data_IF_081542390699
#
_entry.id   IF_081542390699
#
_cell.length_a   1.000
_cell.length_b   1.000
_cell.length_c   1.000
_cell.angle_alpha   90.00
_cell.angle_beta   90.00
_cell.angle_gamma   90.00
#
_symmetry.space_group_name_H-M   'P 1'
#
loop_
_entity.id
_entity.type
_entity.pdbx_description
1 polymer ?
#
# COMPACT_ATOMS: atom_id res chain seq x y z
N UNK A 1 6.70 22.69 0.17
CA UNK A 1 6.27 23.28 2.09
C UNK A 1 7.54 23.85 2.42
N UNK A 2 7.63 24.97 3.42
CA UNK A 2 8.11 25.81 3.84
C UNK A 2 8.91 24.83 5.29
N UNK A 3 9.68 24.82 6.32
CA UNK A 3 10.82 24.37 6.97
C UNK A 3 9.98 24.41 8.22
N UNK A 4 9.44 25.65 8.18
CA UNK A 4 8.88 26.16 9.65
C UNK A 4 7.24 26.16 9.34
N UNK A 5 6.66 25.06 8.36
CA UNK A 5 4.94 24.59 8.19
C UNK A 5 5.36 23.21 9.12
N UNK A 6 3.95 23.36 10.15
CA UNK A 6 3.39 21.88 10.44
C UNK A 6 3.65 20.87 9.81
N UNK A 7 3.47 19.81 9.65
CA UNK A 7 3.26 18.92 9.08
C UNK A 7 2.08 17.88 8.83
N UNK A 8 1.27 18.27 8.35
CA UNK A 8 -0.22 17.83 8.43
C UNK A 8 -0.65 16.79 7.98
N UNK A 9 -0.80 15.52 7.91
CA UNK A 9 -1.17 14.24 7.20
C UNK A 9 0.33 13.11 7.01
N UNK A 10 0.86 12.97 6.10
CA UNK A 10 2.12 12.35 5.80
C UNK A 10 2.14 12.50 4.11
N UNK A 11 3.35 11.84 4.06
CA UNK A 11 4.48 12.54 3.18
C UNK A 11 3.86 12.24 1.45
N UNK A 12 3.78 13.24 1.20
CA UNK A 12 2.90 13.34 -0.29
C UNK A 12 4.00 13.79 -1.00
N UNK A 13 4.61 13.62 -2.13
CA UNK A 13 5.45 13.78 -3.24
C UNK A 13 5.33 14.21 -4.37
N UNK A 14 3.72 14.60 -4.89
CA UNK A 14 3.10 14.54 -5.69
C UNK A 14 3.17 13.77 -6.89
N UNK A 15 3.71 12.25 -6.84
CA UNK A 15 3.98 11.60 -8.01
C UNK A 15 3.00 10.88 -7.96
N UNK A 16 1.92 10.42 -8.97
CA UNK A 16 0.68 9.90 -9.00
C UNK A 16 1.28 8.51 -10.01
N UNK A 17 0.55 7.31 -8.97
CA UNK A 17 0.89 6.25 -9.43
C UNK A 17 0.09 5.57 -10.47
N UNK A 18 -0.99 5.89 -10.09
CA UNK A 18 -2.04 5.71 -11.13
C UNK A 18 -3.43 5.74 -10.65
N UNK A 19 -4.70 5.61 -11.37
CA UNK A 19 -6.25 5.89 -11.66
C UNK A 19 -7.04 4.96 -10.82
N UNK A 20 -7.20 5.68 -9.66
CA UNK A 20 -9.02 4.68 -9.44
C UNK A 20 -9.95 5.13 -9.10
N UNK A 21 -10.73 4.32 -9.13
CA UNK A 21 -12.47 4.99 -9.64
C UNK A 21 -13.32 4.46 -8.10
N UNK A 22 -13.94 6.07 -7.94
CA UNK A 22 -14.85 5.87 -7.27
C UNK A 22 -15.94 4.84 -7.02
N UNK A 23 -15.79 3.72 -6.47
CA UNK A 23 -16.65 2.80 -6.59
C UNK A 23 -18.42 2.36 -5.89
N UNK A 24 -18.00 3.38 -4.80
CA UNK A 24 -18.95 3.70 -3.90
C UNK A 24 -19.12 5.02 -2.96
N UNK A 25 -20.61 5.47 -3.07
CA UNK A 25 -20.18 6.81 -2.21
C UNK A 25 -21.82 6.70 -0.86
N UNK A 26 -21.77 6.86 0.54
CA UNK A 26 -22.43 6.62 1.27
C UNK A 26 -22.47 7.93 2.30
N UNK A 27 -23.67 8.26 2.91
CA UNK A 27 -23.81 8.74 4.08
C UNK A 27 -23.24 7.63 5.30
N UNK A 28 -22.61 7.84 5.97
CA UNK A 28 -22.38 7.29 7.27
C UNK A 28 -22.47 7.88 8.71
N UNK A 29 -23.44 8.39 9.04
CA UNK A 29 -24.14 9.28 10.30
C UNK A 29 -23.35 10.70 9.96
N UNK A 30 -22.12 11.49 10.51
CA UNK A 30 -21.70 12.84 10.48
C UNK A 30 -20.28 12.19 9.40
N UNK A 31 -20.38 11.48 8.81
CA UNK A 31 -19.43 11.10 7.05
C UNK A 31 -19.74 10.66 6.32
N UNK A 32 -18.99 10.88 5.29
CA UNK A 32 -18.84 10.24 4.56
C UNK A 32 -18.19 8.87 3.58
N UNK A 33 -18.67 7.47 3.44
CA UNK A 33 -17.90 6.73 3.42
C UNK A 33 -17.88 6.16 1.80
N UNK A 34 -16.64 6.05 1.53
CA UNK A 34 -16.56 5.98 0.17
C UNK A 34 -15.58 4.70 -0.04
N UNK A 35 -15.95 3.98 -1.30
CA UNK A 35 -14.91 3.06 -1.69
C UNK A 35 -14.52 3.21 -2.96
N UNK A 36 -12.69 2.94 -3.23
CA UNK A 36 -12.39 3.51 -4.68
C UNK A 36 -11.28 2.25 -5.05
N UNK A 37 -11.46 1.72 -5.82
CA UNK A 37 -10.83 0.52 -6.65
C UNK A 37 -10.05 1.32 -6.97
N UNK A 38 -8.42 0.96 -6.80
CA UNK A 38 -7.18 0.90 -7.38
C UNK A 38 -7.14 0.09 -8.71
N UNK A 39 -5.72 0.44 -9.09
CA UNK A 39 -4.96 -0.84 -9.88
C UNK A 39 -4.36 -1.71 -8.83
N UNK A 40 -4.23 -2.90 -9.72
CA UNK A 40 -4.23 -4.61 -8.34
C UNK A 40 -3.16 -4.11 -8.45
N UNK A 41 -1.40 -3.65 -9.15
CA UNK A 41 -0.20 -3.20 -8.69
C UNK A 41 -0.42 -2.59 -7.17
N UNK A 42 -1.10 -1.83 -7.18
CA UNK A 42 -1.06 -0.70 -5.97
C UNK A 42 -1.48 -1.72 -4.56
N UNK A 43 -2.73 -2.32 -4.93
CA UNK A 43 -3.34 -2.75 -3.75
C UNK A 43 -2.21 -3.26 -2.33
N UNK A 44 -0.53 -3.28 -3.10
CA UNK A 44 0.31 -3.76 -1.87
C UNK A 44 0.74 -2.97 -1.09
N UNK A 45 0.31 -1.66 -1.46
CA UNK A 45 1.26 -0.52 -1.11
C UNK A 45 0.30 0.35 -0.23
N UNK A 46 -0.90 0.10 -0.14
CA UNK A 46 -1.87 0.19 1.03
C UNK A 46 -2.23 -1.05 1.94
N UNK A 47 -2.38 -0.36 3.33
CA UNK A 47 -2.73 -1.05 4.46
C UNK A 47 -3.77 -0.17 5.10
N UNK A 48 -4.59 -1.29 5.91
CA UNK A 48 -5.74 -0.88 6.61
C UNK A 48 -5.46 0.00 7.94
N UNK A 49 -6.07 1.13 7.84
CA UNK A 49 -5.24 2.62 9.19
C UNK A 49 -4.09 2.72 8.57
N UNK A 50 -3.73 2.84 7.45
CA UNK A 50 -2.55 3.38 6.64
C UNK A 50 -2.87 4.79 5.80
N UNK A 51 -1.94 5.06 5.55
CA UNK A 51 -2.13 6.72 4.81
C UNK A 51 -2.19 6.14 3.24
N UNK A 52 -2.69 6.93 2.74
CA UNK A 52 -3.12 7.16 1.20
C UNK A 52 -3.49 8.48 0.92
N UNK A 53 -2.74 8.88 -0.83
CA UNK A 53 -3.27 10.06 -1.06
C UNK A 53 -4.07 10.14 -2.06
N UNK A 54 -5.43 10.66 -2.43
CA UNK A 54 -6.27 10.94 -3.63
C UNK A 54 -6.15 12.16 -3.95
N UNK A 55 -6.09 12.17 -5.18
CA UNK A 55 -6.20 14.03 -5.85
C UNK A 55 -5.34 14.68 -4.76
N UNK A 56 -4.70 14.28 -4.74
CA UNK A 56 -3.46 15.25 -3.56
C UNK A 56 -3.73 15.38 -2.78
N UNK A 57 -5.12 14.69 -1.65
CA UNK A 57 -5.43 14.83 -0.27
C UNK A 57 -4.89 13.62 1.08
N UNK A 58 -4.00 14.07 1.55
CA UNK A 58 -3.95 13.08 2.10
C UNK A 58 -4.95 12.50 3.36
N UNK A 59 -5.22 10.95 2.81
CA UNK A 59 -6.90 10.75 3.26
C UNK A 59 -5.84 9.04 4.58
N UNK A 60 -6.62 8.63 5.44
CA UNK A 60 -6.53 7.41 6.67
C UNK A 60 -7.54 6.87 5.72
N UNK A 61 -6.73 5.30 5.47
CA UNK A 61 -7.64 3.85 4.64
C UNK A 61 -8.64 3.61 5.87
N UNK A 62 -9.67 3.24 5.60
CA UNK A 62 -10.59 2.26 6.29
C UNK A 62 -10.56 0.94 6.40
N UNK A 63 -10.39 0.23 5.27
CA UNK A 63 -10.26 -0.88 5.04
C UNK A 63 -9.93 -1.19 3.53
N UNK A 64 -9.16 -2.05 3.80
CA UNK A 64 -8.45 -2.52 2.11
C UNK A 64 -8.75 -4.59 1.84
N UNK A 65 -9.90 -4.54 1.06
CA UNK A 65 -10.13 -5.25 0.56
C UNK A 65 -10.20 -5.71 -0.99
N UNK A 66 -8.68 -6.48 -1.41
CA UNK A 66 -8.02 -6.79 -2.58
C UNK A 66 -7.79 -5.73 -3.52
N UNK A 67 -7.96 -4.72 -4.09
CA UNK A 67 -7.99 -4.01 -4.75
C UNK A 67 -8.80 -2.46 -4.02
N UNK A 68 -9.73 -2.79 -3.21
CA UNK A 68 -10.69 -1.65 -2.52
C UNK A 68 -10.26 -1.54 -2.18
N UNK A 69 -10.17 0.05 -1.66
CA UNK A 69 -9.53 0.89 -0.15
C UNK A 69 -10.90 1.48 -0.07
N UNK A 70 -11.22 1.89 0.97
CA UNK A 70 -12.18 2.44 1.85
C UNK A 70 -11.88 3.69 2.62
N UNK A 71 -12.84 4.91 2.80
CA UNK A 71 -12.50 5.90 3.39
C UNK A 71 -13.61 6.13 3.95
N UNK A 72 -13.48 7.22 5.40
CA UNK A 72 -14.02 7.81 5.92
C UNK A 72 -13.91 9.26 6.17
N UNK A 73 -14.60 10.14 5.32
CA UNK A 73 -14.30 11.74 4.97
C UNK A 73 -15.03 12.24 5.69
N UNK A 74 -14.50 12.97 7.07
CA UNK A 74 -15.60 14.21 7.93
C UNK A 74 -15.45 15.25 7.14
N UNK A 75 -17.23 15.73 7.34
CA UNK A 75 -17.74 17.22 6.87
C UNK A 75 -16.47 17.94 6.46
N UNK A 76 -15.68 18.52 6.99
CA UNK A 76 -14.89 19.32 7.42
C UNK A 76 -13.80 19.26 6.06
N UNK A 77 -13.40 18.35 5.76
CA UNK A 77 -12.40 18.02 5.13
C UNK A 77 -13.26 17.72 3.65
N UNK A 78 -14.36 17.30 3.80
CA UNK A 78 -15.12 17.11 2.31
C UNK A 78 -15.64 18.35 1.77
N UNK A 79 -15.82 19.55 2.70
CA UNK A 79 -16.10 21.08 2.21
C UNK A 79 -15.06 21.70 1.78
N UNK A 80 -13.39 21.46 2.04
CA UNK A 80 -12.64 22.24 1.76
C UNK A 80 -11.05 21.74 0.89
N UNK A 81 -11.76 21.01 0.20
CA UNK A 81 -11.03 19.83 -0.59
C UNK A 81 -12.36 19.88 -1.90
N UNK A 82 -11.87 18.87 -3.09
CA UNK A 82 -12.31 18.68 -3.82
C UNK A 82 -13.89 17.48 -3.98
N UNK A 83 -13.98 16.98 -2.83
CA UNK A 83 -14.36 15.90 -2.87
C UNK A 83 -15.82 16.28 -2.92
N UNK A 84 -16.65 16.75 -2.18
CA UNK A 84 -18.07 17.24 -1.93
C UNK A 84 -18.46 17.65 -3.20
N UNK A 85 -17.53 18.05 -4.59
CA UNK A 85 -18.17 18.66 -5.40
C UNK A 85 -17.93 17.77 -6.80
N UNK A 86 -17.15 17.01 -6.61
CA UNK A 86 -16.18 16.16 -7.83
C UNK A 86 -16.46 14.62 -7.62
N UNK A 87 -16.42 13.80 -6.41
CA UNK A 87 -16.09 12.67 -6.57
C UNK A 87 -17.43 12.25 -6.14
N UNK A 88 -18.35 11.00 -7.28
CA UNK A 88 -19.14 10.50 -7.65
C UNK A 88 -19.42 9.78 -7.86
N UNK A 89 -19.88 8.32 -7.84
CA UNK A 89 -19.53 7.21 -8.08
C UNK A 89 -19.18 6.82 -9.60
N UNK A 90 -18.43 6.08 -10.31
CA UNK A 90 -17.57 6.14 -11.29
C UNK A 90 -16.40 7.70 -11.94
N UNK A 91 -16.97 8.37 -10.86
CA UNK A 91 -15.12 9.06 -11.05
C UNK A 91 -13.62 8.81 -11.25
N UNK A 92 -13.09 8.90 -12.20
CA UNK A 92 -11.51 8.65 -11.60
C UNK A 92 -10.83 9.29 -11.07
N UNK A 93 -10.08 9.25 -10.17
CA UNK A 93 -9.53 10.17 -8.91
C UNK A 93 -7.43 9.49 -8.81
N UNK A 94 -6.86 10.46 -9.12
CA UNK A 94 -5.76 10.09 -8.85
C UNK A 94 -4.54 9.61 -7.34
N UNK A 95 -4.41 8.40 -7.48
CA UNK A 95 -3.85 7.54 -6.73
C UNK A 95 -2.48 8.00 -6.02
N UNK A 96 -1.96 8.55 -5.06
CA UNK A 96 -0.32 8.04 -4.59
C UNK A 96 -0.40 7.38 -3.70
N UNK A 97 0.52 6.48 -3.33
CA UNK A 97 0.88 5.36 -2.32
C UNK A 97 1.42 5.79 -1.21
N UNK A 98 1.69 5.58 0.11
CA UNK A 98 2.62 6.09 1.16
C UNK A 98 4.02 5.83 0.35
N UNK A 99 5.16 6.81 0.77
CA UNK A 99 6.41 6.63 0.20
C UNK A 99 7.01 5.43 1.15
N UNK A 100 6.62 5.52 2.22
CA UNK A 100 7.15 4.69 3.26
C UNK A 100 7.03 2.89 2.78
N UNK A 101 5.92 2.68 2.29
CA UNK A 101 5.52 1.27 1.61
C UNK A 101 6.10 1.23 0.53
N UNK A 102 6.84 2.27 -0.10
CA UNK A 102 8.14 1.55 -1.47
C UNK A 102 9.02 1.57 -0.98
N UNK A 103 9.60 2.27 -0.09
CA UNK A 103 10.91 1.73 0.31
C UNK A 103 10.73 0.62 1.59
N UNK A 104 9.83 0.21 2.50
CA UNK A 104 9.55 -1.32 2.72
C UNK A 104 9.54 -2.08 1.57
N UNK A 105 9.18 -2.03 0.92
CA UNK A 105 9.21 -3.07 -0.58
C UNK A 105 10.53 -3.39 -0.79
N UNK A 106 11.47 -2.33 -1.08
CA UNK A 106 12.81 -1.99 -1.49
C UNK A 106 13.75 -2.55 -0.93
N UNK A 107 13.60 -2.60 0.41
CA UNK A 107 14.13 -2.94 1.64
C UNK A 107 14.19 -4.80 2.03
N UNK A 108 13.25 -5.16 1.63
CA UNK A 108 12.18 -6.30 1.75
C UNK A 108 12.47 -7.17 0.90
N UNK A 109 12.75 -6.71 -0.50
CA UNK A 109 12.89 -7.72 -1.78
C UNK A 109 14.43 -7.51 -1.93
N UNK A 110 15.09 -6.65 -1.49
CA UNK A 110 16.70 -6.52 -1.55
C UNK A 110 17.25 -7.96 -0.29
N UNK A 111 16.57 -7.89 0.86
CA UNK A 111 16.81 -8.91 1.68
C UNK A 111 16.41 -10.30 1.26
N UNK A 112 15.59 -10.49 0.32
CA UNK A 112 15.35 -11.56 -0.24
C UNK A 112 16.83 -11.93 -1.50
N UNK A 113 16.86 -11.11 -1.73
CA UNK A 113 18.14 -11.09 -2.99
C UNK A 113 20.19 -10.99 -2.49
N UNK A 114 20.09 -10.88 -1.19
CA UNK A 114 21.29 -10.66 -0.43
C UNK A 114 21.23 -12.18 0.32
N UNK A 115 20.33 -12.93 0.50
CA UNK A 115 20.19 -13.95 1.83
C UNK A 115 19.45 -14.84 1.59
N UNK A 116 19.67 -15.92 -0.16
CA UNK A 116 19.24 -17.05 0.18
C UNK A 116 19.49 -17.69 -1.36
N UNK A 117 20.89 -17.70 -1.58
CA UNK A 117 21.62 -19.17 -2.07
C UNK A 117 21.51 -20.14 -0.96
N UNK A 118 20.57 -20.11 -0.80
CA UNK A 118 20.11 -21.95 -0.10
C UNK A 118 18.73 -22.38 -1.47
N UNK A 119 19.63 -22.15 -2.64
CA UNK A 119 19.26 -23.38 -3.53
C UNK A 119 19.73 -24.80 -2.35
N UNK A 120 18.88 -25.69 -2.45
CA UNK A 120 19.00 -27.22 -1.88
C UNK A 120 19.89 -27.30 -2.92
N UNK A 121 21.14 -27.70 -1.37
CA UNK A 121 22.20 -28.57 -2.13
C UNK A 121 21.38 -29.54 -1.90
N UNK A 122 20.92 -30.04 -3.07
CA UNK A 122 20.68 -31.55 -3.24
C UNK A 122 22.19 -31.74 -2.64
N UNK A 123 21.82 -32.44 -0.93
CA UNK A 123 22.85 -33.11 -0.17
C UNK A 123 23.68 -33.84 -1.21
N UNK A 124 24.79 -33.30 -1.22
CA UNK A 124 25.97 -34.52 -2.18
C UNK A 124 26.43 -35.68 -1.13
N UNK A 125 26.16 -35.66 0.19
CA UNK A 125 26.42 -36.33 1.32
C UNK A 125 25.15 -37.77 0.55
N UNK A 126 26.02 -38.79 0.06
CA UNK A 126 24.77 -40.21 -0.03
C UNK A 126 25.67 -40.75 1.29
N UNK A 127 24.75 -41.66 1.24
CA UNK A 127 25.02 -42.41 2.47
C UNK A 127 26.65 -43.24 2.60
N UNK A 128 26.92 -43.44 0.79
CA UNK A 128 28.13 -44.32 0.46
C UNK A 128 28.94 -43.16 0.89
N UNK A 129 29.08 -41.97 0.32
CA UNK A 129 29.88 -40.51 1.12
C UNK A 129 30.32 -40.73 3.15
N UNK A 130 28.82 -41.42 3.38
CA UNK A 130 28.82 -41.29 4.64
C UNK A 130 29.86 -42.72 5.48
N UNK A 131 29.74 -43.87 4.29
CA UNK A 131 30.29 -45.14 5.24
C UNK A 131 31.58 -45.10 4.98
N UNK A 132 32.02 -44.56 3.57
CA UNK A 132 33.11 -43.99 3.09
C UNK A 132 34.30 -43.39 3.95
N UNK A 133 33.62 -42.62 5.16
CA UNK A 133 34.15 -41.37 5.89
C UNK A 133 34.00 -41.74 7.27
N UNK A 134 34.04 -43.24 7.42
CA UNK A 134 33.66 -43.98 9.01
C UNK A 134 32.31 -43.15 9.58
N UNK A 135 31.36 -42.53 8.98
CA UNK A 135 30.67 -42.09 10.22
C UNK A 135 29.30 -43.27 10.24
N UNK A 136 29.33 -44.39 9.55
CA UNK A 136 28.17 -45.79 9.68
C UNK A 136 29.24 -47.02 10.05
N UNK A 137 28.64 -47.28 11.38
CA UNK A 137 28.83 -48.12 12.13
C UNK A 137 27.96 -49.55 11.01
#
# INVERSE_FOLDING_TARGET
MLPTTRFGGHIVAGHVDGVGVVSKLQQDARSIYIEIEIPQELAHYTATKGSITVDGISLTTNLVRDNIVSLNIIPHTAQVTNIAKHWLVGNKVNIEVDIVARYLERLLNKSQSGGMNTANPQSQITEAFLADNGFMK
#
